data_IF_187012279300
#
_entry.id   IF_187012279300
#
_cell.length_a   1.000
_cell.length_b   1.000
_cell.length_c   1.000
_cell.angle_alpha   90.00
_cell.angle_beta   90.00
_cell.angle_gamma   90.00
#
_symmetry.space_group_name_H-M   'P 1'
#
loop_
_entity.id
_entity.type
_entity.pdbx_description
1 polymer ?
#
# COMPACT_ATOMS: atom_id res chain seq x y z
N UNK A 1 50.93 14.48 -16.68
CA UNK A 1 50.25 15.65 -16.01
C UNK A 1 49.04 16.60 -16.46
N UNK A 2 49.46 16.99 -18.16
CA UNK A 2 47.96 16.93 -18.50
C UNK A 2 46.49 16.23 -18.53
N UNK A 3 46.71 15.25 -18.81
CA UNK A 3 45.60 14.22 -18.84
C UNK A 3 45.25 13.65 -17.38
N UNK A 4 45.69 13.37 -16.28
CA UNK A 4 45.00 13.52 -15.26
C UNK A 4 44.25 14.71 -14.43
N UNK A 5 44.74 15.67 -15.27
CA UNK A 5 43.37 16.91 -14.56
C UNK A 5 42.05 17.20 -15.65
N UNK A 6 42.59 16.28 -16.89
CA UNK A 6 40.88 15.96 -17.45
C UNK A 6 39.87 14.84 -17.08
N UNK A 7 40.72 14.27 -15.89
CA UNK A 7 39.83 12.58 -15.48
C UNK A 7 39.72 12.95 -14.06
N UNK A 8 40.37 14.53 -13.70
CA UNK A 8 39.85 14.74 -12.09
C UNK A 8 38.20 15.43 -12.34
N UNK A 9 38.44 16.11 -13.43
CA UNK A 9 37.22 17.17 -14.04
C UNK A 9 36.34 16.64 -14.07
N UNK A 10 36.09 14.90 -14.76
CA UNK A 10 35.24 14.51 -15.59
C UNK A 10 34.31 14.00 -14.69
N UNK A 11 35.47 13.38 -13.27
CA UNK A 11 34.69 12.72 -12.11
C UNK A 11 34.35 13.61 -11.46
N UNK A 12 34.18 14.74 -11.19
CA UNK A 12 33.64 15.99 -10.61
C UNK A 12 32.33 16.83 -11.43
N UNK A 13 32.55 16.33 -12.49
CA UNK A 13 31.49 16.86 -13.03
C UNK A 13 30.31 16.13 -13.33
N UNK A 14 30.21 14.71 -13.05
CA UNK A 14 29.32 13.50 -12.88
C UNK A 14 28.37 13.74 -11.75
N UNK A 15 28.98 14.49 -10.62
CA UNK A 15 28.80 15.18 -9.70
C UNK A 15 27.44 16.37 -9.66
N UNK A 16 27.85 16.79 -11.04
CA UNK A 16 27.23 18.40 -11.12
C UNK A 16 25.91 18.87 -11.02
N UNK A 17 24.66 17.63 -10.99
CA UNK A 17 23.43 18.40 -11.44
C UNK A 17 22.89 16.92 -10.11
N UNK A 18 22.47 17.49 -9.07
CA UNK A 18 21.30 17.00 -8.37
C UNK A 18 21.02 18.12 -6.55
N UNK A 19 20.60 18.83 -7.01
CA UNK A 19 19.83 20.05 -6.18
C UNK A 19 20.60 20.11 -4.67
N UNK A 20 19.88 20.96 -4.31
CA UNK A 20 19.49 20.89 -2.52
C UNK A 20 19.73 20.03 -1.82
N UNK A 21 20.16 19.64 -0.98
CA UNK A 21 20.74 18.36 -0.41
C UNK A 21 20.73 17.27 -1.26
N UNK A 22 21.31 16.54 -1.94
CA UNK A 22 21.37 14.68 -1.43
C UNK A 22 20.75 13.85 -0.68
N UNK A 23 19.64 13.94 -0.25
CA UNK A 23 18.62 12.95 0.53
C UNK A 23 19.12 11.88 0.55
N UNK A 24 19.53 11.03 1.79
CA UNK A 24 19.99 9.53 2.03
C UNK A 24 18.32 9.12 1.97
N UNK A 25 18.95 7.52 1.33
CA UNK A 25 17.73 6.46 1.14
C UNK A 25 17.03 6.49 2.88
N UNK A 26 17.58 6.59 3.73
CA UNK A 26 17.14 6.21 4.98
C UNK A 26 16.00 7.70 4.80
N UNK A 27 16.49 8.88 5.30
CA UNK A 27 15.84 10.51 5.45
C UNK A 27 15.00 10.54 4.41
N UNK A 28 14.61 9.99 3.05
CA UNK A 28 13.43 9.90 2.36
C UNK A 28 12.51 8.74 2.88
N UNK A 29 13.18 7.20 3.63
CA UNK A 29 12.41 6.31 3.63
C UNK A 29 12.03 6.81 5.21
N UNK A 30 12.25 7.70 6.24
CA UNK A 30 11.57 8.38 7.49
C UNK A 30 11.13 9.30 6.78
N UNK A 31 10.94 10.07 6.32
CA UNK A 31 10.05 11.45 5.41
C UNK A 31 8.65 10.56 5.37
N UNK A 32 9.08 9.76 3.93
CA UNK A 32 7.57 8.72 3.49
C UNK A 32 6.83 8.12 4.66
N UNK A 33 7.74 7.31 5.84
CA UNK A 33 6.54 6.98 7.21
C UNK A 33 6.11 8.14 7.61
N UNK A 34 6.49 9.30 7.54
CA UNK A 34 5.66 10.32 8.85
C UNK A 34 4.84 10.72 7.99
N UNK A 35 4.91 11.25 6.42
CA UNK A 35 3.52 11.48 5.57
C UNK A 35 2.54 10.33 5.44
N UNK A 36 3.19 9.02 5.66
CA UNK A 36 2.23 7.99 5.68
C UNK A 36 1.73 7.83 7.36
N UNK A 37 2.23 8.43 7.99
CA UNK A 37 1.54 8.26 9.58
C UNK A 37 0.28 9.41 9.68
N UNK A 38 0.26 10.19 9.03
CA UNK A 38 -0.24 11.46 8.80
C UNK A 38 -1.84 11.15 8.14
N UNK A 39 -1.43 10.58 6.75
CA UNK A 39 -2.00 9.92 6.08
C UNK A 39 -3.59 8.88 6.63
N UNK A 40 -2.96 7.78 7.17
CA UNK A 40 -3.43 6.93 8.28
C UNK A 40 -4.38 7.73 9.11
N UNK A 41 -3.96 8.95 10.13
CA UNK A 41 -4.55 9.56 10.98
C UNK A 41 -5.54 9.86 10.41
N UNK A 42 -5.67 10.85 9.20
CA UNK A 42 -6.67 11.29 8.68
C UNK A 42 -7.60 10.36 8.18
N UNK A 43 -7.25 9.02 7.41
CA UNK A 43 -8.18 8.36 6.91
C UNK A 43 -9.08 7.69 8.17
N UNK A 44 -8.44 7.60 9.52
CA UNK A 44 -9.38 6.97 10.50
C UNK A 44 -10.04 8.29 10.68
N UNK A 45 -9.92 9.33 11.17
CA UNK A 45 -10.21 10.37 11.38
C UNK A 45 -11.99 10.46 10.03
N UNK A 46 -11.82 10.00 9.08
CA UNK A 46 -12.54 10.69 7.96
C UNK A 46 -14.17 9.46 7.90
N UNK A 47 -13.48 8.52 8.66
CA UNK A 47 -14.57 7.26 9.05
C UNK A 47 -15.14 7.87 10.35
N UNK A 48 -16.30 8.56 10.47
CA UNK A 48 -17.33 9.22 11.38
C UNK A 48 -18.68 7.79 11.53
N UNK A 49 -19.01 7.61 12.71
CA UNK A 49 -19.89 6.36 13.41
C UNK A 49 -20.96 8.08 13.88
N UNK A 50 -22.02 7.90 12.71
CA UNK A 50 -22.74 8.79 13.88
C UNK A 50 -23.60 7.53 14.51
N UNK A 51 -24.71 8.74 15.63
CA UNK A 51 -25.25 7.39 17.16
C UNK A 51 -25.97 6.73 16.58
N UNK A 52 -26.49 6.04 14.76
CA UNK A 52 -27.02 4.94 14.39
C UNK A 52 -26.30 4.05 13.87
N UNK A 53 -24.82 4.29 14.23
CA UNK A 53 -24.24 3.25 13.29
C UNK A 53 -23.77 3.44 11.06
N UNK A 54 -24.39 4.38 10.97
CA UNK A 54 -24.02 5.00 9.72
C UNK A 54 -22.35 5.56 9.64
N UNK A 55 -21.77 5.35 8.81
CA UNK A 55 -20.31 5.53 8.54
C UNK A 55 -20.45 6.79 7.35
N UNK A 56 -20.15 8.20 7.90
CA UNK A 56 -19.90 9.07 7.08
C UNK A 56 -18.89 9.04 6.75
N UNK A 57 -18.52 9.23 5.64
CA UNK A 57 -16.99 9.61 5.29
C UNK A 57 -16.42 11.24 5.07
N UNK A 58 -15.93 11.99 5.51
CA UNK A 58 -15.25 12.91 5.21
C UNK A 58 -14.63 12.88 4.16
N UNK A 59 -15.30 14.14 2.60
CA UNK A 59 -14.94 13.54 1.72
C UNK A 59 -13.48 14.24 1.89
N UNK A 60 -13.19 15.33 1.86
CA UNK A 60 -12.11 16.21 2.38
C UNK A 60 -11.26 15.64 2.85
N UNK A 61 -11.10 15.09 3.09
CA UNK A 61 -9.80 14.62 4.66
C UNK A 61 -9.54 12.94 3.93
N UNK A 62 -10.25 12.34 3.06
CA UNK A 62 -10.35 11.26 2.50
C UNK A 62 -9.23 11.26 1.15
N UNK A 63 -9.61 12.35 0.45
CA UNK A 63 -8.89 12.96 -0.85
C UNK A 63 -7.69 13.83 -0.44
N UNK A 64 -7.23 14.47 0.82
CA UNK A 64 -6.33 14.54 1.39
C UNK A 64 -5.48 13.71 1.76
N UNK A 65 -6.19 12.60 2.63
CA UNK A 65 -5.17 11.07 2.74
C UNK A 65 -4.64 10.27 1.53
N UNK A 66 -5.60 10.29 0.50
CA UNK A 66 -5.16 9.70 -0.77
C UNK A 66 -3.84 10.37 -1.66
N UNK A 67 -3.97 11.70 -1.43
CA UNK A 67 -2.92 12.62 -1.53
C UNK A 67 -1.47 12.43 -0.91
N UNK A 68 -1.54 12.10 0.51
CA UNK A 68 -0.27 11.67 1.15
C UNK A 68 0.14 10.73 0.55
N UNK A 69 -0.98 9.72 0.72
CA UNK A 69 -0.53 8.41 0.37
C UNK A 69 0.22 8.12 -1.00
N UNK A 70 -0.24 8.70 -2.11
CA UNK A 70 0.27 8.87 -3.37
C UNK A 70 1.55 9.86 -2.84
N UNK A 71 1.93 10.45 -2.63
CA UNK A 71 3.21 11.28 -1.93
C UNK A 71 4.53 10.25 -1.29
N UNK A 72 3.87 9.69 -0.23
CA UNK A 72 4.27 8.67 0.76
C UNK A 72 4.67 7.08 -0.23
N UNK A 73 4.21 6.94 -1.57
CA UNK A 73 4.66 5.62 -2.43
C UNK A 73 5.74 6.19 -3.02
N UNK A 74 5.52 7.84 -3.60
CA UNK A 74 6.41 7.99 -4.69
C UNK A 74 8.07 8.09 -4.04
N UNK A 75 8.22 8.44 -2.33
CA UNK A 75 9.16 8.30 -1.45
C UNK A 75 9.67 7.19 -0.92
N UNK A 76 8.79 6.18 -1.19
CA UNK A 76 9.00 4.43 -0.67
C UNK A 76 9.80 3.82 -2.01
N UNK A 77 9.41 4.14 -3.24
CA UNK A 77 10.04 4.05 -4.24
C UNK A 77 11.27 4.24 -4.40
N UNK A 78 11.26 5.68 -4.38
CA UNK A 78 12.76 6.66 -4.13
C UNK A 78 14.08 5.65 -3.39
N UNK A 79 13.26 5.48 -2.05
CA UNK A 79 14.15 5.05 -0.91
C UNK A 79 14.70 3.74 -1.62
N UNK A 80 13.54 2.99 -1.98
CA UNK A 80 13.69 1.53 -2.73
C UNK A 80 14.71 1.19 -3.29
N UNK A 81 14.39 2.26 -4.30
CA UNK A 81 15.47 2.44 -5.60
C UNK A 81 17.46 2.77 -5.13
N UNK A 82 17.23 3.50 -4.17
CA UNK A 82 18.40 4.12 -3.55
C UNK A 82 18.97 2.93 -2.54
N UNK A 83 18.38 1.86 -2.52
CA UNK A 83 18.91 0.44 -2.14
C UNK A 83 18.52 0.39 -0.45
N UNK A 84 17.50 1.00 0.08
CA UNK A 84 16.93 0.83 1.29
C UNK A 84 15.96 -0.59 1.63
N UNK A 85 16.59 -1.70 2.16
CA UNK A 85 15.77 -2.86 2.18
C UNK A 85 14.18 -2.65 3.08
N UNK A 86 14.31 -1.95 3.83
CA UNK A 86 13.05 -1.83 4.52
C UNK A 86 11.74 -0.54 3.67
N UNK A 87 12.17 -0.17 2.99
CA UNK A 87 11.53 0.11 1.81
C UNK A 87 10.49 -0.92 0.97
N UNK A 88 11.08 -1.60 0.76
CA UNK A 88 10.40 -2.66 0.05
C UNK A 88 8.58 -3.47 1.03
N UNK A 89 9.47 -3.52 2.18
CA UNK A 89 8.51 -4.14 3.15
C UNK A 89 7.59 -2.70 3.32
N UNK A 90 7.94 -1.50 3.43
CA UNK A 90 6.89 -1.00 3.69
C UNK A 90 5.86 -0.44 2.30
N UNK A 91 6.51 -0.44 1.02
CA UNK A 91 6.04 -0.62 -0.21
C UNK A 91 4.51 -1.44 -0.13
N UNK A 92 4.75 -2.79 0.59
CA UNK A 92 3.68 -3.49 0.20
C UNK A 92 2.48 -3.29 1.00
N UNK A 93 2.88 -2.63 2.37
CA UNK A 93 1.80 -2.39 3.32
C UNK A 93 1.13 -0.86 2.56
N UNK A 94 1.82 0.01 2.01
CA UNK A 94 1.35 1.27 1.81
C UNK A 94 0.43 0.76 0.09
N UNK A 95 0.83 -0.16 -0.89
CA UNK A 95 0.52 -0.26 -2.06
C UNK A 95 -1.42 -0.71 -1.23
N UNK A 96 -1.32 -1.74 0.53
CA UNK A 96 -2.72 -1.94 0.19
C UNK A 96 -3.40 -0.81 1.03
N UNK A 97 -2.69 0.13 1.55
CA UNK A 97 -3.90 1.28 2.55
C UNK A 97 -3.93 2.13 1.23
N UNK A 98 -3.62 2.10 0.21
CA UNK A 98 -3.59 3.56 -0.79
C UNK A 98 -4.62 2.33 -1.49
N UNK A 99 -4.99 1.25 -1.75
CA UNK A 99 -5.79 0.58 -2.79
C UNK A 99 -7.11 0.42 -1.36
N UNK A 100 -7.18 0.66 -0.25
CA UNK A 100 -8.08 0.85 0.30
C UNK A 100 -8.97 1.79 0.24
N UNK A 101 -8.13 3.38 -0.04
CA UNK A 101 -8.53 4.35 0.30
C UNK A 101 -8.96 4.96 -1.01
N UNK A 102 -8.65 4.03 -2.12
CA UNK A 102 -9.42 3.73 -3.39
C UNK A 102 -10.34 3.40 -3.60
N UNK A 103 -10.47 2.05 -3.24
CA UNK A 103 -12.28 1.90 -3.04
C UNK A 103 -12.70 2.19 -2.04
N UNK A 104 -12.55 2.91 -0.78
CA UNK A 104 -13.53 3.60 -0.09
C UNK A 104 -14.07 4.86 -0.89
N UNK A 105 -13.46 5.21 -1.53
CA UNK A 105 -13.57 6.32 -2.95
C UNK A 105 -13.87 6.40 -4.09
N UNK A 106 -14.42 4.51 -4.43
CA UNK A 106 -15.32 4.41 -5.55
C UNK A 106 -14.15 4.16 -6.84
N UNK A 107 -12.97 4.81 -6.28
CA UNK A 107 -11.99 4.72 -7.60
C UNK A 107 -11.39 3.09 -7.79
N UNK A 108 -12.25 2.54 -8.44
CA UNK A 108 -12.39 1.29 -8.73
C UNK A 108 -11.13 0.62 -10.06
N UNK A 109 -10.90 1.96 -10.76
CA UNK A 109 -10.06 1.84 -11.85
C UNK A 109 -9.13 2.20 -11.50
N UNK A 110 -8.57 2.76 -10.50
CA UNK A 110 -7.26 3.00 -9.74
C UNK A 110 -6.74 1.64 -8.68
N UNK A 111 -7.81 1.25 -8.28
CA UNK A 111 -7.68 0.15 -7.16
C UNK A 111 -7.18 -1.27 -7.27
N UNK A 112 -7.96 -1.52 -9.01
CA UNK A 112 -8.02 -2.90 -9.15
C UNK A 112 -6.11 -3.03 -9.52
N UNK A 113 -5.22 -2.82 -9.95
CA UNK A 113 -3.98 -2.75 -10.44
C UNK A 113 -3.35 -2.69 -8.88
N UNK A 114 -3.32 -2.20 -8.42
CA UNK A 114 -2.42 -2.39 -6.83
C UNK A 114 -2.99 -3.51 -5.97
N UNK A 115 -4.25 -3.58 -6.28
CA UNK A 115 -5.22 -5.14 -5.91
C UNK A 115 -4.52 -6.37 -6.50
N UNK A 116 -4.35 -6.45 -7.65
CA UNK A 116 -4.13 -7.37 -8.58
C UNK A 116 -2.26 -7.94 -8.40
N UNK A 117 -1.79 -6.64 -8.35
CA UNK A 117 -0.40 -6.70 -7.94
C UNK A 117 -0.42 -7.41 -6.37
N UNK A 118 -1.01 -6.75 -5.74
CA UNK A 118 -0.91 -7.94 -4.36
C UNK A 118 -1.20 -8.91 -4.39
N UNK A 119 -2.03 -9.52 -4.85
CA UNK A 119 -2.35 -11.22 -5.74
C UNK A 119 -1.26 -11.70 -6.43
N UNK A 120 -0.61 -11.15 -7.12
CA UNK A 120 0.73 -12.03 -7.94
C UNK A 120 1.92 -11.95 -6.79
N UNK A 121 2.01 -10.33 -6.69
CA UNK A 121 3.58 -10.06 -5.77
C UNK A 121 3.49 -10.93 -4.57
N UNK A 122 3.29 -11.78 -4.46
CA UNK A 122 3.69 -13.07 -3.22
C UNK A 122 5.35 -12.77 -3.14
N UNK A 123 5.67 -11.37 -2.54
CA UNK A 123 7.29 -11.04 -2.71
C UNK A 123 7.56 -12.24 -1.58
N UNK A 124 8.63 -13.11 -1.67
CA UNK A 124 9.04 -13.94 -1.41
C UNK A 124 9.54 -14.16 0.22
N UNK A 125 9.61 -12.50 0.71
CA UNK A 125 10.11 -11.46 2.22
C UNK A 125 9.12 -10.81 2.22
N UNK A 126 7.75 -10.90 2.04
CA UNK A 126 6.94 -10.74 2.97
C UNK A 126 6.17 -11.03 4.01
N UNK A 127 5.77 -10.28 5.03
CA UNK A 127 5.51 -10.18 6.49
C UNK A 127 4.13 -11.18 5.69
N UNK A 128 4.03 -12.78 6.29
CA UNK A 128 2.85 -13.01 5.96
C UNK A 128 1.35 -13.08 6.85
N UNK A 129 1.35 -12.42 7.62
CA UNK A 129 0.71 -11.81 7.92
C UNK A 129 -0.14 -10.58 7.58
N UNK A 130 0.97 -9.50 6.77
CA UNK A 130 0.31 -8.49 5.43
C UNK A 130 -0.63 -9.39 4.34
N UNK A 131 0.35 -10.20 3.94
CA UNK A 131 -0.50 -10.99 2.98
C UNK A 131 -1.63 -11.66 3.32
N UNK A 132 -1.93 -12.20 4.30
CA UNK A 132 -3.05 -12.58 4.77
C UNK A 132 -3.99 -11.54 5.12
N UNK A 133 -3.93 -10.35 5.45
CA UNK A 133 -4.64 -9.26 5.20
C UNK A 133 -5.32 -8.79 3.97
N UNK A 134 -3.90 -8.71 3.43
CA UNK A 134 -4.37 -8.25 1.81
C UNK A 134 -4.97 -9.03 1.69
N UNK A 135 -5.01 -10.66 1.01
CA UNK A 135 -5.88 -11.62 0.40
C UNK A 135 -7.32 -11.88 1.24
N UNK A 136 -7.22 -11.76 1.82
CA UNK A 136 -8.90 -11.30 3.30
C UNK A 136 -9.16 -10.33 3.10
N UNK A 137 -8.83 -9.23 2.67
CA UNK A 137 -9.40 -7.90 2.12
C UNK A 137 -10.32 -7.75 0.33
N UNK A 138 -8.96 -8.34 -0.17
CA UNK A 138 -9.49 -8.81 -1.89
C UNK A 138 -10.77 -9.91 -1.79
N UNK A 139 -10.86 -10.96 -0.64
CA UNK A 139 -11.96 -11.87 -1.11
C UNK A 139 -13.41 -11.46 -0.63
N UNK A 140 -13.48 -10.20 0.36
CA UNK A 140 -14.34 -9.39 0.53
C UNK A 140 -14.48 -8.53 -0.33
N UNK A 141 -14.20 -8.02 -1.33
CA UNK A 141 -14.14 -7.38 -2.58
C UNK A 141 -15.02 -8.04 -3.37
N UNK A 142 -14.35 -9.55 -3.42
CA UNK A 142 -15.27 -10.15 -4.57
C UNK A 142 -16.60 -10.83 -3.67
N UNK A 143 -16.88 -11.11 -2.75
CA UNK A 143 -18.25 -11.34 -2.07
C UNK A 143 -19.02 -10.01 -1.91
N UNK A 144 -18.60 -9.13 -1.92
CA UNK A 144 -19.59 -7.88 -2.16
C UNK A 144 -19.96 -7.61 -3.94
N UNK A 145 -18.83 -7.69 -4.50
CA UNK A 145 -18.55 -7.17 -5.68
C UNK A 145 -17.73 -5.58 -5.61
N UNK A 146 -17.50 -5.22 -4.84
CA UNK A 146 -17.18 -3.84 -4.62
C UNK A 146 -16.06 -3.75 -5.65
N UNK A 147 -15.64 -3.22 -6.58
CA UNK A 147 -14.78 -3.23 -7.56
C UNK A 147 -14.22 -4.31 -8.28
N UNK A 148 -14.85 -5.12 -7.77
CA UNK A 148 -14.60 -6.82 -8.63
C UNK A 148 -15.92 -7.59 -9.12
N UNK A 149 -15.85 -8.18 -10.35
CA UNK A 149 -17.75 -8.65 -10.39
C UNK A 149 -17.57 -9.58 -9.09
N UNK A 150 -18.86 -9.56 -8.54
CA UNK A 150 -18.80 -10.28 -7.30
C UNK A 150 -19.40 -11.97 -8.07
N UNK A 151 -18.35 -12.51 -6.90
CA UNK A 151 -18.02 -13.89 -7.02
C UNK A 151 -17.35 -14.53 -5.76
N UNK A 152 -18.89 -15.19 -4.93
CA UNK A 152 -18.81 -15.38 -3.68
C UNK A 152 -17.43 -16.87 -3.68
N UNK A 153 -17.75 -17.92 -4.47
CA UNK A 153 -17.45 -18.79 -4.89
C UNK A 153 -15.55 -18.17 -4.96
N UNK A 154 -14.80 -17.52 -5.05
CA UNK A 154 -14.00 -16.76 -5.65
C UNK A 154 -13.28 -16.20 -3.81
N UNK A 155 -14.51 -15.15 -3.67
CA UNK A 155 -13.84 -14.80 -2.40
C UNK A 155 -13.72 -15.62 -1.35
N UNK A 156 -14.39 -16.66 -1.52
CA UNK A 156 -14.12 -18.05 -0.01
C UNK A 156 -13.28 -18.17 -0.17
N UNK A 157 -12.83 -18.54 -1.34
CA UNK A 157 -11.33 -19.21 -1.68
C UNK A 157 -10.09 -18.78 -1.20
N UNK A 158 -10.41 -17.58 -1.21
CA UNK A 158 -9.54 -16.25 -0.87
C UNK A 158 -9.40 -16.09 0.80
N UNK A 159 -10.37 -16.48 1.41
CA UNK A 159 -10.45 -16.66 3.12
C UNK A 159 -10.27 -17.58 3.13
N UNK A 160 -10.10 -18.86 2.64
CA UNK A 160 -9.54 -19.84 2.84
C UNK A 160 -8.02 -20.04 2.88
N UNK A 161 -6.97 -19.00 2.02
CA UNK A 161 -5.97 -18.93 1.30
C UNK A 161 -5.48 -17.88 3.08
N UNK A 162 -6.20 -17.09 3.38
CA UNK A 162 -6.47 -15.63 4.22
C UNK A 162 -5.81 -16.96 5.33
N UNK A 163 -6.98 -17.49 5.73
CA UNK A 163 -6.88 -18.27 7.38
C UNK A 163 -5.54 -18.95 7.05
N UNK A 164 -4.83 -19.87 6.13
CA UNK A 164 -4.01 -20.66 5.79
C UNK A 164 -2.44 -19.92 6.23
N UNK A 165 -2.56 -18.86 6.10
CA UNK A 165 -1.34 -18.11 6.28
C UNK A 165 -1.65 -16.83 8.00
N UNK A 166 -2.39 -17.88 8.27
CA UNK A 166 -3.03 -17.31 9.69
C UNK A 166 -3.70 -15.98 10.19
N UNK A 167 -4.15 -15.68 9.12
CA UNK A 167 -5.09 -14.38 9.16
C UNK A 167 -6.46 -14.75 9.81
N UNK A 168 -6.81 -14.41 11.29
CA UNK A 168 -8.32 -14.67 11.80
C UNK A 168 -9.08 -14.37 11.22
N UNK A 169 -9.01 -12.96 10.87
CA UNK A 169 -10.28 -12.21 9.30
C UNK A 169 -10.67 -13.44 8.92
N UNK A 170 -9.42 -13.84 8.21
CA UNK A 170 -9.67 -14.66 6.93
C UNK A 170 -10.74 -16.07 7.05
N UNK A 171 -9.84 -16.63 8.30
CA UNK A 171 -10.86 -17.65 9.18
C UNK A 171 -12.30 -17.74 9.43
N UNK A 172 -12.35 -16.55 10.24
CA UNK A 172 -13.84 -15.72 10.24
C UNK A 172 -14.71 -15.82 9.34
N UNK A 173 -14.48 -15.34 8.12
CA UNK A 173 -14.97 -15.60 6.79
C UNK A 173 -15.56 -16.83 6.11
N UNK A 174 -14.25 -17.71 6.11
CA UNK A 174 -13.84 -18.53 5.35
C UNK A 174 -15.19 -19.58 6.52
N UNK A 175 -15.16 -19.76 7.59
CA UNK A 175 -15.95 -20.27 8.40
C UNK A 175 -17.42 -20.07 8.65
N UNK A 176 -17.91 -18.25 7.69
CA UNK A 176 -19.06 -17.86 7.94
C UNK A 176 -19.64 -18.51 6.49
N UNK A 177 -18.79 -18.83 5.43
CA UNK A 177 -19.24 -19.23 4.31
C UNK A 177 -19.25 -20.43 4.24
N UNK A 178 -18.36 -21.46 4.99
CA UNK A 178 -18.43 -22.77 5.02
C UNK A 178 -19.73 -23.49 5.83
N UNK A 179 -20.03 -23.11 6.44
CA UNK A 179 -21.36 -22.94 7.59
C UNK A 179 -22.65 -22.95 6.69
N UNK A 180 -22.96 -21.79 5.91
CA UNK A 180 -23.85 -21.91 5.22
C UNK A 180 -24.26 -22.52 4.11
N UNK A 181 -23.43 -23.65 3.47
CA UNK A 181 -23.62 -25.08 2.87
C UNK A 181 -24.38 -26.18 3.48
#
# INVERSE_FOLDING_TARGET
MKHLKSIMIATVLALGSFSAIAQTAENIFNQAQTISDEAESLRKESVRYQNWGWRILDQDKFDRAQSLYEESFKLYEEARQQGNIEAENALLKHKLDLAVVFVDLKQCIQAKPLLNDLLAESSENANPLLKAQAIGYIGNLYVSGTCFRKDVSKGVKLFGQSCDLGSWHGCNRYNEFDKNK
#
